data_IF_171470472111
#
_entry.id   IF_171470472111
#
_cell.length_a   1.000
_cell.length_b   1.000
_cell.length_c   1.000
_cell.angle_alpha   90.00
_cell.angle_beta   90.00
_cell.angle_gamma   90.00
#
_symmetry.space_group_name_H-M   'P 1'
#
loop_
_entity.id
_entity.type
_entity.pdbx_description
1 polymer ?
2 non-polymer ?
#
# COMPACT_ATOMS: atom_id res chain seq x y z
N UNK A 1 -7.65 8.04 -13.39
CA UNK A 1 -8.14 6.67 -13.00
C UNK A 1 -7.21 6.06 -11.96
N UNK A 2 -7.72 5.17 -11.15
CA UNK A 2 -6.86 4.53 -10.11
C UNK A 2 -7.64 3.44 -9.38
N UNK A 3 -7.07 2.26 -9.27
CA UNK A 3 -7.77 1.14 -8.57
C UNK A 3 -8.26 1.64 -7.21
N UNK A 4 -7.45 2.42 -6.55
CA UNK A 4 -7.82 2.95 -5.22
C UNK A 4 -7.95 4.47 -5.29
N UNK A 5 -8.70 5.07 -4.40
CA UNK A 5 -8.83 6.56 -4.46
C UNK A 5 -9.85 7.10 -3.44
N UNK A 6 -11.05 6.57 -3.48
CA UNK A 6 -12.12 7.05 -2.56
C UNK A 6 -11.78 6.67 -1.11
N UNK A 7 -12.78 6.36 -0.31
CA UNK A 7 -12.54 5.98 1.12
C UNK A 7 -11.18 5.32 1.32
N UNK A 8 -10.88 4.35 0.51
CA UNK A 8 -9.57 3.64 0.65
C UNK A 8 -8.42 4.66 0.73
N UNK A 9 -8.24 5.47 -0.28
CA UNK A 9 -7.13 6.47 -0.23
C UNK A 9 -7.24 7.31 1.04
N UNK A 10 -8.44 7.56 1.49
CA UNK A 10 -8.61 8.36 2.73
C UNK A 10 -8.22 7.51 3.93
N UNK A 11 -8.75 6.33 4.01
CA UNK A 11 -8.40 5.43 5.14
C UNK A 11 -6.88 5.26 5.21
N UNK A 12 -6.23 5.36 4.08
CA UNK A 12 -4.74 5.22 4.06
C UNK A 12 -4.08 6.58 4.25
N UNK A 13 -4.44 7.56 3.47
CA UNK A 13 -3.83 8.90 3.63
C UNK A 13 -3.78 9.26 5.11
N UNK A 14 -4.75 8.83 5.86
CA UNK A 14 -4.74 9.13 7.32
C UNK A 14 -3.74 8.21 8.01
N UNK A 15 -3.58 7.02 7.51
CA UNK A 15 -2.60 6.08 8.12
C UNK A 15 -1.18 6.46 7.70
N UNK A 16 -0.98 6.79 6.46
CA UNK A 16 0.39 7.16 6.02
C UNK A 16 0.96 8.17 7.02
N UNK A 17 0.12 8.98 7.58
CA UNK A 17 0.60 9.98 8.58
C UNK A 17 1.11 9.20 9.80
N UNK A 18 0.55 8.06 10.05
CA UNK A 18 1.01 7.23 11.20
C UNK A 18 1.94 6.13 10.68
N UNK A 19 1.97 5.94 9.38
CA UNK A 19 2.87 4.92 8.78
C UNK A 19 4.22 5.55 8.45
N UNK A 20 4.21 6.61 7.69
CA UNK A 20 5.49 7.29 7.34
C UNK A 20 6.13 7.84 8.61
N UNK A 21 6.66 6.98 9.45
CA UNK A 21 7.29 7.44 10.71
C UNK A 21 8.32 8.54 10.46
N UNK A 22 8.76 8.70 9.24
CA UNK A 22 9.77 9.75 8.95
C UNK A 22 9.09 11.01 8.39
N UNK A 23 7.79 10.97 8.27
CA UNK A 23 7.06 12.17 7.74
C UNK A 23 7.79 12.75 6.52
N UNK A 24 8.21 11.92 5.60
CA UNK A 24 8.92 12.43 4.40
C UNK A 24 8.11 12.13 3.15
N UNK A 25 6.81 12.01 3.29
CA UNK A 25 5.95 11.70 2.11
C UNK A 25 6.33 10.33 1.55
N UNK A 26 7.10 9.58 2.29
CA UNK A 26 7.51 8.23 1.81
C UNK A 26 7.73 7.29 2.98
N UNK A 27 6.78 6.44 3.27
CA UNK A 27 6.97 5.50 4.41
C UNK A 27 7.66 4.24 3.90
N UNK A 28 8.58 3.70 4.64
CA UNK A 28 9.30 2.49 4.17
C UNK A 28 8.66 1.22 4.75
N UNK A 29 8.77 0.13 4.05
CA UNK A 29 8.17 -1.14 4.55
C UNK A 29 8.48 -1.30 6.03
N UNK A 30 9.55 -0.70 6.50
CA UNK A 30 9.92 -0.83 7.94
C UNK A 30 8.89 -0.13 8.84
N UNK A 31 8.26 0.91 8.36
CA UNK A 31 7.25 1.61 9.20
C UNK A 31 5.89 0.99 8.93
N UNK A 32 5.43 1.07 7.71
CA UNK A 32 4.14 0.43 7.35
C UNK A 32 4.17 -1.03 7.77
N UNK A 33 5.35 -1.55 7.98
CA UNK A 33 5.49 -2.97 8.41
C UNK A 33 4.44 -3.33 9.45
N UNK A 34 4.62 -2.88 10.67
CA UNK A 34 3.62 -3.20 11.73
C UNK A 34 2.23 -3.00 11.15
N UNK A 35 2.02 -1.90 10.50
CA UNK A 35 0.70 -1.63 9.87
C UNK A 35 0.37 -2.79 8.93
N UNK A 36 1.35 -3.25 8.21
CA UNK A 36 1.13 -4.40 7.28
C UNK A 36 1.09 -5.70 8.09
N UNK A 37 1.76 -5.72 9.21
CA UNK A 37 1.75 -6.94 10.07
C UNK A 37 0.39 -7.04 10.76
N UNK A 38 -0.27 -5.93 10.92
CA UNK A 38 -1.61 -5.93 11.57
C UNK A 38 -2.68 -6.34 10.56
N UNK A 39 -2.33 -6.35 9.30
CA UNK A 39 -3.32 -6.75 8.25
C UNK A 39 -3.69 -8.23 8.43
N UNK A 40 -2.71 -9.09 8.46
CA UNK A 40 -2.99 -10.55 8.63
C UNK A 40 -2.52 -11.29 7.37
N UNK A 41 -1.73 -10.64 6.56
CA UNK A 41 -1.23 -11.31 5.32
C UNK A 41 0.12 -11.97 5.56
N UNK A 42 0.40 -12.98 4.78
CA UNK A 42 1.69 -13.70 4.90
C UNK A 42 2.86 -12.80 4.49
N UNK A 43 4.00 -12.97 5.10
CA UNK A 43 5.17 -12.11 4.77
C UNK A 43 5.31 -11.96 3.25
N UNK A 44 5.58 -13.03 2.55
CA UNK A 44 5.73 -12.94 1.08
C UNK A 44 4.67 -12.03 0.47
N UNK A 45 3.42 -12.34 0.67
CA UNK A 45 2.34 -11.50 0.09
C UNK A 45 2.55 -10.03 0.48
N UNK A 46 2.75 -9.76 1.74
CA UNK A 46 2.96 -8.37 2.18
C UNK A 46 4.15 -7.78 1.43
N UNK A 47 5.18 -8.55 1.23
CA UNK A 47 6.35 -8.05 0.47
C UNK A 47 5.95 -7.96 -1.00
N UNK A 48 5.10 -8.87 -1.42
CA UNK A 48 4.62 -8.84 -2.82
C UNK A 48 3.65 -7.66 -2.98
N UNK A 49 2.97 -7.32 -1.92
CA UNK A 49 2.03 -6.18 -1.97
C UNK A 49 2.84 -4.88 -1.91
N UNK A 50 3.99 -4.92 -1.29
CA UNK A 50 4.82 -3.69 -1.22
C UNK A 50 5.27 -3.33 -2.62
N UNK A 51 5.68 -4.30 -3.38
CA UNK A 51 6.11 -4.02 -4.78
C UNK A 51 4.87 -3.74 -5.62
N UNK A 52 3.75 -4.25 -5.20
CA UNK A 52 2.49 -4.00 -5.95
C UNK A 52 2.03 -2.56 -5.69
N UNK A 53 2.56 -1.95 -4.67
CA UNK A 53 2.18 -0.53 -4.36
C UNK A 53 3.40 0.37 -4.53
N UNK A 54 4.55 -0.13 -4.19
CA UNK A 54 5.80 0.68 -4.33
C UNK A 54 6.11 0.95 -5.80
N UNK A 55 5.18 1.55 -6.50
CA UNK A 55 5.44 1.84 -7.94
C UNK A 55 6.66 2.77 -8.06
N UNK A 56 6.94 3.51 -7.02
CA UNK A 56 8.11 4.44 -7.03
C UNK A 56 9.40 3.65 -7.24
N UNK A 57 9.36 2.35 -7.05
CA UNK A 57 10.59 1.53 -7.23
C UNK A 57 11.82 2.26 -6.66
N UNK A 58 11.73 2.72 -5.46
CA UNK A 58 12.88 3.45 -4.85
C UNK A 58 13.28 2.81 -3.53
N UNK A 59 12.45 1.96 -2.99
CA UNK A 59 12.79 1.30 -1.70
C UNK A 59 11.86 1.82 -0.60
N UNK A 60 10.98 2.73 -0.92
CA UNK A 60 10.04 3.27 0.11
C UNK A 60 8.63 3.38 -0.44
N UNK A 61 7.67 3.67 0.40
CA UNK A 61 6.26 3.78 -0.06
C UNK A 61 5.83 5.26 -0.07
N UNK A 62 5.82 5.92 -1.21
CA UNK A 62 5.41 7.36 -1.22
C UNK A 62 4.10 7.55 -0.44
N UNK A 63 3.62 8.76 -0.37
CA UNK A 63 2.36 9.03 0.38
C UNK A 63 1.17 8.36 -0.33
N UNK A 64 1.01 8.62 -1.60
CA UNK A 64 -0.13 8.01 -2.35
C UNK A 64 0.18 6.56 -2.73
N UNK A 65 1.41 6.15 -2.66
CA UNK A 65 1.73 4.75 -3.01
C UNK A 65 1.35 3.81 -1.88
N UNK A 66 1.57 4.20 -0.66
CA UNK A 66 1.19 3.31 0.47
C UNK A 66 -0.33 3.14 0.50
N UNK A 67 -1.04 4.00 -0.18
CA UNK A 67 -2.51 3.88 -0.23
C UNK A 67 -2.90 2.87 -1.32
N UNK A 68 -1.99 2.60 -2.23
CA UNK A 68 -2.29 1.63 -3.31
C UNK A 68 -2.02 0.21 -2.81
N UNK A 69 -1.20 0.07 -1.80
CA UNK A 69 -0.91 -1.28 -1.27
C UNK A 69 -2.11 -1.78 -0.45
N UNK A 70 -2.64 -0.94 0.40
CA UNK A 70 -3.82 -1.35 1.21
C UNK A 70 -4.95 -1.75 0.26
N UNK A 71 -4.98 -1.17 -0.91
CA UNK A 71 -6.03 -1.53 -1.90
C UNK A 71 -6.01 -3.04 -2.12
N UNK A 72 -4.89 -3.64 -1.83
CA UNK A 72 -4.77 -5.12 -1.98
C UNK A 72 -4.95 -5.77 -0.61
N UNK A 73 -4.08 -5.44 0.31
CA UNK A 73 -4.18 -5.99 1.68
C UNK A 73 -5.60 -5.86 2.20
N UNK A 74 -6.15 -4.67 2.13
CA UNK A 74 -7.55 -4.47 2.62
C UNK A 74 -8.49 -5.48 1.96
N UNK A 75 -8.30 -5.75 0.69
CA UNK A 75 -9.18 -6.74 0.01
C UNK A 75 -9.09 -8.10 0.69
N UNK A 76 -8.03 -8.33 1.40
CA UNK A 76 -7.87 -9.65 2.09
C UNK A 76 -8.45 -9.60 3.51
N UNK A 77 -8.65 -8.41 4.03
CA UNK A 77 -9.20 -8.31 5.42
C UNK A 77 -10.74 -8.30 5.41
N UNK A 78 -11.33 -7.63 4.46
CA UNK A 78 -12.82 -7.57 4.41
C UNK A 78 -13.36 -8.19 3.11
N UNK A 79 -12.51 -8.40 2.14
CA UNK A 79 -13.00 -8.98 0.85
C UNK A 79 -12.29 -10.31 0.57
N UNK A 80 -11.37 -10.70 1.42
CA UNK A 80 -10.65 -11.99 1.21
C UNK A 80 -10.31 -12.15 -0.28
N UNK A 81 -9.56 -11.24 -0.83
CA UNK A 81 -9.20 -11.36 -2.27
C UNK A 81 -7.67 -11.27 -2.44
N UNK A 82 -7.10 -12.17 -3.20
CA UNK A 82 -5.62 -12.13 -3.40
C UNK A 82 -5.23 -10.79 -4.05
N UNK A 83 -3.96 -10.55 -4.10
CA UNK A 83 -3.45 -9.29 -4.69
C UNK A 83 -3.47 -9.38 -6.23
N UNK A 84 -3.60 -8.23 -6.84
CA UNK A 84 -3.63 -8.18 -8.33
C UNK A 84 -2.26 -8.52 -8.90
N UNK A 85 -1.81 -9.72 -8.69
CA UNK A 85 -0.47 -10.15 -9.22
C UNK A 85 0.54 -8.99 -9.17
N UNK A 86 0.91 -8.46 -10.30
CA UNK A 86 1.91 -7.36 -10.29
C UNK A 86 1.23 -6.00 -10.51
N UNK A 87 2.01 -5.00 -10.82
CA UNK A 87 1.44 -3.63 -11.03
C UNK A 87 0.60 -3.57 -12.31
N UNK A 88 -0.41 -2.75 -12.30
CA UNK A 88 -1.28 -2.59 -13.49
C UNK A 88 -1.35 -1.12 -13.86
N UNK A 89 -1.84 -0.83 -15.03
CA UNK A 89 -1.96 0.57 -15.48
C UNK A 89 -2.99 1.31 -14.62
N UNK A 90 -3.89 0.58 -14.02
CA UNK A 90 -4.91 1.23 -13.14
C UNK A 90 -4.28 1.45 -11.76
N UNK A 91 -3.22 0.76 -11.48
CA UNK A 91 -2.52 0.91 -10.18
C UNK A 91 -1.42 1.96 -10.30
N UNK A 92 -0.63 1.87 -11.32
CA UNK A 92 0.45 2.85 -11.53
C UNK A 92 -0.09 4.28 -11.42
N UNK A 93 0.64 5.09 -10.70
CA UNK A 93 0.22 6.50 -10.49
C UNK A 93 0.50 7.33 -11.75
N UNK A 94 -0.10 8.49 -11.79
CA UNK A 94 0.08 9.39 -12.95
C UNK A 94 1.42 10.13 -12.84
N UNK A 95 2.08 10.34 -13.95
CA UNK A 95 3.39 11.06 -13.90
C UNK A 95 3.44 12.12 -14.99
X LIG B 1 9.49 7.02 5.98
#
# INVERSE_FOLDING_TARGET
>A
TWVVSPAEKAKYDEIFLKTDKDMDGFVSGLEVREIFLKTGLPSTLLAHIWSLCDTKDCGKLSKDQFALAFHLISQKLIKGIDPPHVLTPEMIPPS
>B hetero
1 CA CA
#
